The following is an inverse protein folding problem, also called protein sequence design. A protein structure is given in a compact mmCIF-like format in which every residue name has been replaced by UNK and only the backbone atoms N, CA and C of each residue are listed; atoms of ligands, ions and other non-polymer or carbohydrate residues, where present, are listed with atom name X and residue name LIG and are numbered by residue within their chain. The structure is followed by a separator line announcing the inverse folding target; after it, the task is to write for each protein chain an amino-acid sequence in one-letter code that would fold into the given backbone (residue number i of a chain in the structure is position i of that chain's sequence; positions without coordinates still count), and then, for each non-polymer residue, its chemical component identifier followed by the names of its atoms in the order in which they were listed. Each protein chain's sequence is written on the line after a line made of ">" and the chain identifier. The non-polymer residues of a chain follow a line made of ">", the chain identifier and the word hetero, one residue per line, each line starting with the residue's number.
data_IF_126730588277
#
_entry.id   IF_126730588277
#
_cell.length_a   1.000
_cell.length_b   1.000
_cell.length_c   1.000
_cell.angle_alpha   90.00
_cell.angle_beta   90.00
_cell.angle_gamma   90.00
#
_symmetry.space_group_name_H-M   'P 1'
#
loop_
_entity.id
_entity.type
_entity.pdbx_description
1 polymer ?
#
# COMPACT_ATOMS: atom_id res chain seq x y z
N UNK A 1 10.09 21.56 -8.78
CA UNK A 1 9.63 19.62 -8.49
C UNK A 1 8.68 20.10 -7.79
N UNK A 2 7.91 19.39 -8.61
CA UNK A 2 6.15 18.55 -7.64
C UNK A 2 6.89 17.71 -7.01
N UNK A 3 5.99 18.41 -5.52
CA UNK A 3 6.28 17.01 -4.49
C UNK A 3 4.62 16.32 -4.65
N UNK A 4 5.43 14.91 -4.53
CA UNK A 4 4.33 14.07 -4.52
C UNK A 4 3.96 14.30 -3.48
N UNK A 5 2.67 14.06 -3.81
CA UNK A 5 1.01 13.82 -2.40
C UNK A 5 0.59 12.62 -2.16
N UNK A 6 2.33 12.34 -1.48
CA UNK A 6 1.83 10.65 -1.08
C UNK A 6 0.22 10.33 -0.05
N UNK A 7 -0.72 11.21 0.62
CA UNK A 7 -1.76 11.06 1.30
C UNK A 7 -2.60 10.97 -0.06
N UNK A 8 -2.50 11.63 -1.39
CA UNK A 8 -3.41 10.90 -2.55
C UNK A 8 -3.28 10.14 -2.85
N UNK A 9 -1.85 9.64 -3.49
CA UNK A 9 -1.41 8.51 -4.30
C UNK A 9 -2.22 7.21 -3.48
N UNK A 10 -1.96 7.60 -2.13
CA UNK A 10 -2.01 6.36 -0.87
C UNK A 10 -3.98 6.11 -0.67
N UNK A 11 -4.72 7.26 -0.61
CA UNK A 11 -5.58 7.25 -0.77
C UNK A 11 -6.54 6.34 -1.83
N UNK A 12 -5.87 6.69 -3.25
CA UNK A 12 -6.24 5.82 -4.54
C UNK A 12 -5.88 5.36 -4.93
N UNK A 13 -4.53 4.75 -4.28
CA UNK A 13 -3.92 2.92 -4.94
C UNK A 13 -4.45 2.14 -3.66
N UNK A 14 -4.59 2.37 -2.16
CA UNK A 14 -4.59 1.62 -0.98
C UNK A 14 -6.04 1.78 -0.44
N UNK A 15 -6.68 2.53 -0.64
CA UNK A 15 -8.04 3.01 0.00
C UNK A 15 -7.84 3.21 1.70
N UNK A 16 -6.58 3.40 2.19
CA UNK A 16 -6.07 3.75 3.00
C UNK A 16 -5.00 4.58 3.37
N UNK A 17 -4.94 5.56 4.47
CA UNK A 17 -3.62 6.66 4.48
C UNK A 17 -3.09 6.70 5.59
N UNK A 18 -1.72 6.11 5.35
CA UNK A 18 -0.57 5.85 6.92
C UNK A 18 -0.58 7.36 7.37
N UNK A 19 -0.55 7.07 8.99
CA UNK A 19 -0.88 8.72 9.36
C UNK A 19 0.74 9.30 9.50
N UNK A 20 1.59 8.86 8.90
CA UNK A 20 3.10 8.73 8.94
C UNK A 20 3.80 8.44 7.77
N UNK A 21 4.08 9.32 7.17
CA UNK A 21 4.93 9.37 6.21
C UNK A 21 6.81 9.66 6.44
N UNK A 22 7.36 8.91 5.74
CA UNK A 22 9.40 9.16 5.87
C UNK A 22 9.71 9.07 4.35
N UNK A 23 8.82 10.54 3.76
CA UNK A 23 9.40 10.39 2.06
C UNK A 23 8.25 9.65 1.55
N UNK A 24 8.76 8.73 0.57
CA UNK A 24 7.66 7.57 -0.25
C UNK A 24 7.73 6.44 1.00
N UNK A 25 7.77 6.21 1.99
CA UNK A 25 8.17 5.12 2.48
C UNK A 25 7.24 4.83 3.54
N UNK A 26 6.75 3.85 3.23
CA UNK A 26 5.12 3.48 4.50
C UNK A 26 5.87 2.23 5.47
N UNK A 27 5.50 2.17 6.83
CA UNK A 27 5.98 1.12 7.31
C UNK A 27 5.65 0.02 7.38
N UNK A 28 5.75 -1.12 7.62
CA UNK A 28 5.49 -2.57 7.21
C UNK A 28 4.68 -2.62 7.98
N UNK A 29 4.82 -2.84 9.47
CA UNK A 29 3.35 -3.01 10.46
C UNK A 29 2.61 -2.00 10.09
N UNK A 30 2.08 -0.96 9.37
CA UNK A 30 1.08 -0.40 9.33
C UNK A 30 0.79 -1.25 7.96
N UNK A 31 1.18 -1.72 6.81
CA UNK A 31 0.62 -2.81 6.02
C UNK A 31 0.12 -3.69 6.89
N UNK A 32 0.83 -4.86 7.10
CA UNK A 32 0.13 -6.08 7.97
C UNK A 32 -1.01 -5.80 8.92
N UNK A 33 -1.24 -4.48 9.55
CA UNK A 33 -2.12 -4.37 10.30
C UNK A 33 -3.35 -3.96 9.27
N UNK A 34 -3.08 -3.66 8.08
CA UNK A 34 -4.36 -2.89 7.29
C UNK A 34 -4.79 -4.10 6.27
N UNK A 35 -3.71 -4.88 6.35
CA UNK A 35 -3.87 -5.91 4.69
C UNK A 35 -3.51 -7.46 5.16
N UNK A 36 -4.09 -7.42 6.59
CA UNK A 36 -4.41 -9.22 7.43
C UNK A 36 -4.40 -10.48 6.37
N UNK A 37 -5.04 -10.09 5.22
CA UNK A 37 -5.68 -10.90 4.58
C UNK A 37 -5.53 -10.89 3.05
N UNK A 38 -4.22 -10.33 2.29
CA UNK A 38 -4.74 -11.48 0.97
C UNK A 38 -4.98 -12.80 0.69
N UNK A 39 -6.76 -12.71 0.71
CA UNK A 39 -6.79 -13.69 0.57
C UNK A 39 -6.24 -14.29 -0.53
N UNK A 40 -5.43 -15.81 -0.67
CA UNK A 40 -4.79 -16.22 -1.50
C UNK A 40 -5.69 -16.56 -2.66
N UNK A 41 -6.63 -16.15 -3.40
CA UNK A 41 -7.72 -16.01 -4.52
C UNK A 41 -7.29 -15.69 -5.37
N UNK A 42 -5.89 -15.39 -5.54
CA UNK A 42 -5.51 -14.99 -6.53
C UNK A 42 -4.52 -16.51 -6.55
N UNK A 43 -4.99 -17.20 -7.62
CA UNK A 43 -4.19 -18.51 -8.16
C UNK A 43 -2.94 -17.71 -8.91
N UNK A 44 -1.72 -18.33 -8.02
CA UNK A 44 -0.85 -18.06 -9.21
C UNK A 44 -1.01 -18.62 -10.40
N UNK A 45 -1.35 -17.82 -11.30
CA UNK A 45 -1.06 -18.22 -12.62
C UNK A 45 0.07 -17.76 -13.24
N UNK A 46 1.31 -18.19 -12.39
CA UNK A 46 2.89 -18.39 -13.40
C UNK A 46 2.57 -19.46 -14.40
N UNK A 47 2.25 -18.56 -15.33
CA UNK A 47 1.68 -19.58 -17.26
C UNK A 47 3.29 -18.99 -17.20
N UNK A 48 3.97 -20.39 -17.39
CA UNK A 48 5.61 -20.37 -18.11
C UNK A 48 5.38 -19.64 -19.63
#
# INVERSE_FOLDING_TARGET
>A
MTSANWTATCEQLLGKVPNKFRGSQIEMGWLEDNFKTIEASASDVEKE
#
